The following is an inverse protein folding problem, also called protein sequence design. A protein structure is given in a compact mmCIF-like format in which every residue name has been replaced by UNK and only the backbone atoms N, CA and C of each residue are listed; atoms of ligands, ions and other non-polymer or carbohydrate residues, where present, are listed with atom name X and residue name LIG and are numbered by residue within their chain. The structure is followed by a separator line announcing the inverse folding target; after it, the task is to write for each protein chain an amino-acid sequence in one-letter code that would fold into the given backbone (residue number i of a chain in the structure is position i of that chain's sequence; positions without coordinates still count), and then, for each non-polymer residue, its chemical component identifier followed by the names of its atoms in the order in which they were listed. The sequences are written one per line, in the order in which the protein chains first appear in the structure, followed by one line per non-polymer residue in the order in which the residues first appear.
data_IF_320482510123
#
_entry.id   IF_320482510123
#
_cell.length_a   1.000
_cell.length_b   1.000
_cell.length_c   1.000
_cell.angle_alpha   90.00
_cell.angle_beta   90.00
_cell.angle_gamma   90.00
#
_symmetry.space_group_name_H-M   'P 1'
#
loop_
_entity.id
_entity.type
_entity.pdbx_description
1 polymer ?
#
# COMPACT_ATOMS: atom_id res chain seq x y z
N UNK A 1 9.64 14.28 -19.41
CA UNK A 1 10.90 13.00 -19.30
C UNK A 1 12.42 13.81 -20.26
N UNK A 2 13.38 13.83 -19.35
CA UNK A 2 15.07 13.45 -20.28
C UNK A 2 15.83 12.34 -19.53
N UNK A 3 16.92 12.23 -19.88
CA UNK A 3 17.39 11.41 -19.36
C UNK A 3 19.25 11.39 -19.02
N UNK A 4 19.61 11.89 -17.63
CA UNK A 4 20.95 12.60 -17.54
C UNK A 4 22.09 11.57 -18.13
N UNK A 5 22.51 11.64 -18.71
CA UNK A 5 23.36 10.77 -19.59
C UNK A 5 24.47 10.60 -18.82
N UNK A 6 25.00 11.65 -17.78
CA UNK A 6 26.38 11.27 -16.69
C UNK A 6 25.86 9.96 -16.02
N UNK A 7 24.69 10.19 -15.09
CA UNK A 7 24.22 9.01 -14.04
C UNK A 7 23.46 7.99 -14.69
N UNK A 8 22.75 7.71 -15.85
CA UNK A 8 21.88 7.41 -16.87
C UNK A 8 20.96 7.59 -16.08
N UNK A 9 20.45 8.23 -15.40
CA UNK A 9 18.99 8.71 -14.27
C UNK A 9 17.88 8.88 -15.43
N UNK A 10 16.63 8.34 -15.30
CA UNK A 10 15.71 8.87 -15.47
C UNK A 10 15.10 10.45 -14.42
N UNK A 11 15.03 11.26 -15.46
CA UNK A 11 14.57 12.62 -14.82
C UNK A 11 13.14 13.28 -14.97
N UNK A 12 12.75 13.68 -14.33
CA UNK A 12 11.00 13.81 -14.69
C UNK A 12 11.06 15.55 -13.92
N UNK A 13 10.45 16.14 -14.93
CA UNK A 13 10.52 17.71 -14.85
C UNK A 13 9.37 18.33 -14.95
N UNK A 14 8.33 18.61 -13.51
CA UNK A 14 7.67 19.58 -13.43
C UNK A 14 7.43 20.94 -13.07
N UNK A 15 6.98 21.58 -13.90
CA UNK A 15 6.56 23.17 -13.01
C UNK A 15 5.73 23.09 -12.35
N UNK A 16 5.95 24.21 -11.45
CA UNK A 16 4.71 24.17 -10.59
C UNK A 16 4.13 23.44 -9.46
N UNK A 17 4.54 21.94 -10.02
CA UNK A 17 3.92 20.64 -8.61
C UNK A 17 4.08 21.44 -7.19
N UNK A 18 3.48 22.37 -6.92
CA UNK A 18 3.48 22.62 -5.17
C UNK A 18 3.11 21.42 -4.44
N UNK A 19 1.77 20.92 -5.03
CA UNK A 19 1.39 19.55 -3.98
C UNK A 19 1.82 18.87 -4.13
N UNK A 20 2.81 18.00 -4.71
CA UNK A 20 3.48 17.37 -4.95
C UNK A 20 4.82 17.59 -3.71
N UNK A 21 5.22 19.01 -3.57
CA UNK A 21 6.29 19.01 -2.27
C UNK A 21 5.43 18.90 -1.33
N UNK A 22 4.31 19.44 -1.14
CA UNK A 22 4.14 19.03 0.42
C UNK A 22 3.63 17.59 0.45
N UNK A 23 2.87 16.72 -0.53
CA UNK A 23 3.00 15.24 -0.22
C UNK A 23 4.62 14.62 -0.30
N UNK A 24 5.64 15.16 -0.97
CA UNK A 24 7.20 14.98 -0.48
C UNK A 24 7.28 14.59 1.27
N UNK A 25 7.09 16.33 1.39
CA UNK A 25 6.98 16.57 3.12
C UNK A 25 5.80 16.22 4.02
N UNK A 26 4.88 15.41 3.23
CA UNK A 26 4.11 14.80 4.19
C UNK A 26 4.59 12.93 4.85
N UNK A 27 5.03 12.27 3.41
CA UNK A 27 5.49 11.13 3.48
C UNK A 27 6.67 10.69 3.97
N UNK A 28 7.46 11.97 4.22
CA UNK A 28 8.74 12.20 4.61
C UNK A 28 8.63 12.42 6.33
N UNK A 29 8.36 12.99 6.71
CA UNK A 29 7.06 13.48 8.80
C UNK A 29 7.11 11.82 8.78
N UNK A 30 5.92 11.13 7.87
CA UNK A 30 5.84 9.72 8.19
C UNK A 30 6.78 8.71 8.33
N UNK A 31 8.07 8.54 7.66
CA UNK A 31 9.16 8.16 8.36
C UNK A 31 10.19 8.87 9.13
N UNK A 32 10.02 10.00 9.36
CA UNK A 32 11.00 10.13 10.66
C UNK A 32 10.01 10.06 11.50
N UNK A 33 8.72 9.94 11.92
CA UNK A 33 7.98 9.10 13.16
C UNK A 33 8.64 7.58 13.51
N UNK A 34 8.17 6.79 12.36
CA UNK A 34 8.81 5.44 12.87
C UNK A 34 9.35 4.48 11.60
N UNK A 35 10.58 4.26 11.60
CA UNK A 35 11.42 3.57 10.93
C UNK A 35 10.90 2.35 9.86
N UNK A 36 10.07 1.83 10.85
CA UNK A 36 9.18 0.83 10.39
C UNK A 36 8.41 0.69 9.14
N UNK A 37 7.62 2.32 8.70
CA UNK A 37 7.57 3.05 7.63
C UNK A 37 8.15 2.43 6.29
N UNK A 38 9.70 3.27 6.36
CA UNK A 38 10.56 3.12 5.69
C UNK A 38 10.61 1.18 4.96
N UNK A 39 10.60 0.54 6.09
CA UNK A 39 11.10 -0.41 5.56
C UNK A 39 10.07 -1.41 5.06
N UNK A 40 8.26 -1.15 5.96
CA UNK A 40 7.61 -1.80 4.79
C UNK A 40 7.08 -1.37 3.14
N UNK A 41 7.40 0.75 2.67
CA UNK A 41 7.69 1.34 1.70
C UNK A 41 8.62 0.42 0.69
N UNK A 42 9.55 -0.20 1.79
CA UNK A 42 11.33 -0.72 0.60
C UNK A 42 10.22 -2.35 0.29
N UNK A 43 10.20 -3.00 1.04
CA UNK A 43 9.71 -4.20 1.01
C UNK A 43 8.29 -4.48 -0.26
N UNK A 44 6.98 -3.51 -0.13
CA UNK A 44 6.04 -3.20 -0.97
C UNK A 44 6.78 -2.76 -2.29
N UNK A 45 7.68 -1.83 -2.00
CA UNK A 45 7.76 -1.23 -3.67
C UNK A 45 8.61 -2.78 -4.78
N UNK A 46 9.54 -3.18 -3.45
CA UNK A 46 10.26 -4.69 -4.10
C UNK A 46 9.26 -5.45 -4.86
N UNK A 47 8.21 -5.90 -4.11
CA UNK A 47 6.99 -6.97 -4.48
C UNK A 47 6.68 -6.54 -5.83
N UNK A 48 5.86 -5.19 -5.63
CA UNK A 48 5.15 -4.21 -7.12
C UNK A 48 6.23 -4.41 -8.31
N UNK A 49 7.61 -4.07 -7.90
CA UNK A 49 8.49 -4.24 -9.00
C UNK A 49 8.91 -5.65 -9.32
N UNK A 50 8.95 -6.75 -8.84
CA UNK A 50 8.77 -7.46 -9.26
C UNK A 50 7.78 -8.74 -10.00
N UNK A 51 6.89 -7.87 -9.77
CA UNK A 51 5.70 -8.40 -10.22
C UNK A 51 5.42 -7.61 -11.11
N UNK A 52 5.94 -6.43 -11.84
CA UNK A 52 5.08 -5.47 -13.13
C UNK A 52 4.40 -5.00 -12.55
N UNK A 53 3.39 -4.29 -11.11
CA UNK A 53 2.45 -4.19 -11.10
C UNK A 53 2.50 -2.07 -10.57
N UNK A 54 3.61 -1.58 -10.64
CA UNK A 54 3.87 -0.85 -9.95
C UNK A 54 4.37 0.62 -10.81
N UNK A 55 3.57 0.56 -11.93
CA UNK A 55 3.43 1.50 -13.18
C UNK A 55 2.39 2.29 -13.91
N UNK A 56 1.97 3.13 -13.39
CA UNK A 56 1.20 4.10 -13.41
C UNK A 56 0.53 4.08 -15.02
N UNK A 57 1.82 4.59 -15.74
CA UNK A 57 2.18 4.67 -17.75
C UNK A 57 1.49 3.15 -18.12
N UNK A 58 1.68 2.28 -17.56
CA UNK A 58 1.39 0.75 -17.99
C UNK A 58 -0.02 0.58 -17.68
N UNK A 59 -0.88 1.63 -17.17
CA UNK A 59 -1.96 1.31 -16.13
C UNK A 59 -2.42 0.44 -14.86
N UNK A 60 -1.12 0.25 -13.79
CA UNK A 60 -1.47 -0.24 -12.85
C UNK A 60 -0.95 0.75 -11.94
N UNK A 61 -0.89 0.67 -10.64
CA UNK A 61 -0.51 1.66 -9.74
C UNK A 61 0.53 2.27 -9.15
N UNK A 62 0.92 3.31 -9.04
CA UNK A 62 2.16 4.13 -8.58
C UNK A 62 2.70 3.74 -7.63
N UNK A 63 3.76 4.36 -7.36
CA UNK A 63 4.97 3.22 -6.48
C UNK A 63 3.71 4.74 -5.43
N UNK A 64 3.62 5.81 -5.11
CA UNK A 64 2.79 7.10 -4.48
C UNK A 64 1.59 6.61 -3.95
N UNK A 65 0.67 5.44 -4.68
CA UNK A 65 -0.54 4.87 -4.53
C UNK A 65 -0.41 3.60 -3.07
N UNK A 66 0.46 2.98 -3.74
CA UNK A 66 1.11 2.11 -2.59
C UNK A 66 1.42 2.53 -1.60
N UNK A 67 2.51 3.83 -1.15
CA UNK A 67 3.03 4.41 0.08
C UNK A 67 1.53 4.66 0.59
N UNK A 68 0.86 5.21 0.22
CA UNK A 68 -0.79 5.50 0.60
C UNK A 68 -1.30 5.01 1.59
N UNK A 69 -1.13 3.79 0.58
CA UNK A 69 -1.99 2.35 1.45
C UNK A 69 -1.08 1.25 2.69
N UNK A 70 0.53 1.62 2.75
CA UNK A 70 1.26 1.48 3.82
C UNK A 70 0.80 2.07 4.91
N UNK A 71 0.57 3.50 4.06
CA UNK A 71 0.38 4.77 5.40
C UNK A 71 -1.13 4.61 6.12
N UNK A 72 -1.89 3.88 5.00
CA UNK A 72 -3.37 3.90 5.57
C UNK A 72 -3.41 2.84 6.67
N UNK A 73 -2.55 1.70 5.94
CA UNK A 73 -2.55 0.36 7.11
C UNK A 73 -1.88 0.71 8.48
N UNK A 74 -0.93 1.37 8.47
CA UNK A 74 -0.55 1.32 9.69
C UNK A 74 -1.02 3.05 10.88
N UNK A 75 -2.08 3.52 10.21
CA UNK A 75 -2.97 4.23 10.67
C UNK A 75 -4.31 3.46 11.66
N UNK A 76 -4.44 2.72 10.72
CA UNK A 76 -5.69 1.08 10.85
C UNK A 76 -5.35 0.15 12.30
N UNK A 77 -3.83 -0.13 12.18
CA UNK A 77 -3.90 -0.81 12.48
C UNK A 77 -4.00 -0.71 14.30
N UNK A 78 -4.29 -1.79 15.41
CA UNK A 78 -4.14 -1.05 17.02
C UNK A 78 -3.49 -2.17 17.49
N UNK A 79 -2.65 -1.76 18.42
CA UNK A 79 -2.00 -0.35 18.63
C UNK A 79 -1.60 0.56 17.32
N UNK A 80 -2.18 1.72 16.43
CA UNK A 80 -1.64 2.03 15.27
C UNK A 80 0.00 2.72 15.51
N UNK A 81 0.37 2.61 14.81
CA UNK A 81 1.90 2.75 14.45
C UNK A 81 1.95 4.05 13.87
N UNK A 82 1.06 4.82 13.21
CA UNK A 82 1.51 6.28 12.40
C UNK A 82 -0.09 7.16 13.11
N UNK A 83 0.16 8.40 13.58
CA UNK A 83 -0.93 9.19 13.36
C UNK A 83 -1.53 9.72 12.69
N UNK A 84 -2.66 10.38 12.19
CA UNK A 84 -3.11 11.01 11.16
C UNK A 84 -2.49 12.73 11.47
N UNK A 85 -1.44 12.88 11.15
CA UNK A 85 -0.64 14.42 11.16
C UNK A 85 -2.22 15.53 10.50
N UNK A 86 -2.75 15.40 9.65
CA UNK A 86 -4.09 15.91 9.56
C UNK A 86 -4.90 16.45 10.52
N UNK A 87 -5.03 15.81 11.02
CA UNK A 87 -5.79 16.03 12.80
C UNK A 87 -4.78 16.45 13.97
N UNK A 88 -4.13 16.64 13.77
CA UNK A 88 -3.18 16.97 14.99
C UNK A 88 -2.98 18.54 15.12
N UNK A 89 -2.97 19.12 15.90
CA UNK A 89 -2.66 20.35 16.39
C UNK A 89 -2.38 20.51 17.91
N UNK A 90 -1.49 22.02 18.05
CA UNK A 90 -0.97 22.20 19.68
C UNK A 90 -2.17 22.58 20.12
N UNK A 91 -2.89 23.12 19.52
CA UNK A 91 -4.73 23.98 20.19
C UNK A 91 -5.49 22.58 20.32
N UNK A 92 -5.93 21.70 21.42
CA UNK A 92 -6.27 20.58 21.06
C UNK A 92 -7.92 21.16 21.76
N UNK A 93 -8.33 22.37 21.85
CA UNK A 93 -9.19 23.61 21.86
C UNK A 93 -9.74 23.79 20.44
N UNK A 94 -8.80 24.32 19.80
CA UNK A 94 -9.64 24.63 18.24
C UNK A 94 -9.74 23.57 17.39
N UNK A 95 -11.02 23.12 17.25
CA UNK A 95 -11.41 21.84 16.63
C UNK A 95 -11.89 22.46 15.32
N UNK A 96 -11.58 22.84 14.32
CA UNK A 96 -12.14 24.00 13.20
C UNK A 96 -10.86 23.56 12.26
N UNK A 97 -10.01 22.85 12.70
CA UNK A 97 -8.69 22.62 12.06
C UNK A 97 -7.76 23.61 11.76
N UNK A 98 -6.36 22.93 11.45
CA UNK A 98 -5.22 24.09 10.95
C UNK A 98 -5.25 24.33 9.78
N UNK A 99 -5.08 25.43 9.05
CA UNK A 99 -5.24 25.63 7.55
C UNK A 99 -3.76 26.13 7.23
N UNK A 100 -3.18 25.65 6.11
CA UNK A 100 -2.11 26.18 5.64
C UNK A 100 -2.41 25.99 3.81
N UNK A 101 -2.57 27.20 3.34
CA UNK A 101 -3.27 26.94 1.95
C UNK A 101 -1.96 26.90 1.35
N UNK A 102 -2.17 25.85 -0.14
CA UNK A 102 -0.96 26.10 -1.47
C UNK A 102 -1.94 25.33 -2.28
N UNK A 103 -1.92 26.42 -3.37
CA UNK A 103 -3.75 27.10 -4.26
C UNK A 103 -4.60 26.65 -3.86
N UNK A 104 -5.56 25.80 -4.05
CA UNK A 104 -6.99 25.51 -4.10
C UNK A 104 -7.40 24.64 -2.73
N UNK A 105 -5.69 23.89 -2.25
CA UNK A 105 -6.23 22.75 -1.13
C UNK A 105 -5.37 23.47 0.04
N UNK A 106 -5.81 22.80 1.44
CA UNK A 106 -5.37 22.80 2.53
C UNK A 106 -4.49 21.48 2.38
N UNK A 107 -3.16 22.00 2.78
CA UNK A 107 -1.74 21.33 2.92
C UNK A 107 -1.43 21.13 4.10
N UNK A 108 -2.33 21.12 5.33
CA UNK A 108 -1.73 21.88 6.48
C UNK A 108 -1.64 20.12 6.95
N UNK A 109 -0.31 20.09 8.20
CA UNK A 109 -0.68 18.59 8.58
C UNK A 109 0.64 18.87 9.81
N UNK A 110 0.13 18.28 10.68
CA UNK A 110 1.29 18.76 12.24
C UNK A 110 2.99 17.93 11.64
N UNK A 111 3.78 18.93 11.55
CA UNK A 111 5.28 18.62 11.50
C UNK A 111 6.05 18.70 12.37
N UNK A 112 6.05 19.59 13.66
CA UNK A 112 6.15 19.40 14.83
C UNK A 112 7.08 18.33 15.61
N UNK A 113 7.50 17.23 15.29
CA UNK A 113 8.12 15.91 15.55
C UNK A 113 8.38 16.09 17.27
N UNK A 114 9.70 17.08 17.49
CA UNK A 114 9.80 16.89 18.94
C UNK A 114 8.43 17.16 19.87
N UNK A 115 7.38 18.03 19.74
CA UNK A 115 6.29 18.21 20.68
C UNK A 115 5.25 16.67 20.30
N UNK A 116 5.26 15.71 19.23
CA UNK A 116 4.46 14.44 19.24
C UNK A 116 3.75 14.07 20.20
N UNK A 117 5.22 13.54 21.17
CA UNK A 117 4.07 12.99 22.26
C UNK A 117 3.40 13.80 23.15
N UNK A 118 3.35 15.17 22.95
CA UNK A 118 2.59 15.80 23.58
C UNK A 118 0.95 15.51 22.95
N UNK A 119 1.17 15.62 21.51
CA UNK A 119 -0.47 16.10 20.73
C UNK A 119 -0.88 14.56 20.42
N UNK A 120 -0.38 13.58 20.69
CA UNK A 120 -0.41 12.53 20.02
C UNK A 120 -0.56 11.20 21.25
N UNK A 121 -1.53 11.10 21.89
CA UNK A 121 -1.54 10.04 22.81
C UNK A 121 -1.98 8.73 22.55
N UNK A 122 -1.22 7.51 22.36
CA UNK A 122 -1.88 6.38 22.11
C UNK A 122 -2.08 5.67 23.40
N UNK A 123 -3.61 5.60 23.57
CA UNK A 123 -3.86 5.12 25.06
C UNK A 123 -3.46 3.39 25.06
N UNK A 124 -3.30 3.01 24.14
CA UNK A 124 -2.72 1.47 24.45
C UNK A 124 -1.24 1.56 24.06
N UNK A 125 -0.46 2.25 23.92
CA UNK A 125 0.66 2.22 23.79
C UNK A 125 1.10 2.05 22.69
N UNK A 126 2.31 2.40 21.92
CA UNK A 126 3.02 2.15 20.87
C UNK A 126 2.99 0.18 20.49
N UNK A 127 2.89 0.58 19.32
CA UNK A 127 3.01 -0.72 18.49
C UNK A 127 4.40 -1.60 18.90
N UNK A 128 4.45 -2.83 19.36
CA UNK A 128 5.49 -3.71 19.42
C UNK A 128 5.76 -4.48 18.61
N UNK A 129 4.47 -4.99 17.33
CA UNK A 129 4.51 -5.58 15.96
C UNK A 129 6.00 -5.33 15.53
N UNK A 130 7.09 -6.30 14.94
CA UNK A 130 8.12 -6.13 13.86
C UNK A 130 7.87 -5.79 12.74
N UNK A 131 8.52 -4.90 11.64
CA UNK A 131 8.32 -4.80 10.41
C UNK A 131 8.12 -5.92 10.20
N UNK A 132 8.64 -7.24 10.09
CA UNK A 132 7.99 -8.70 9.53
C UNK A 132 6.60 -8.80 10.02
N UNK A 133 6.43 -8.84 10.96
CA UNK A 133 4.78 -9.07 11.74
C UNK A 133 4.03 -7.99 11.32
N UNK A 134 4.14 -6.85 10.87
CA UNK A 134 3.72 -5.01 10.33
C UNK A 134 3.15 -5.42 8.98
N UNK A 135 4.23 -6.49 7.70
CA UNK A 135 4.28 -6.98 6.63
C UNK A 135 3.06 -7.84 6.36
N UNK A 136 3.14 -8.70 7.66
CA UNK A 136 2.39 -10.35 7.16
C UNK A 136 0.86 -9.27 7.76
N UNK A 137 0.61 -8.32 8.22
CA UNK A 137 -0.70 -7.87 8.92
C UNK A 137 -0.89 -7.31 7.18
N UNK A 138 -0.07 -6.18 7.14
CA UNK A 138 -0.64 -5.67 5.69
C UNK A 138 -1.31 -6.01 4.63
N UNK A 139 -0.46 -7.34 4.45
CA UNK A 139 -0.56 -7.95 3.53
C UNK A 139 -2.01 -9.01 3.88
N UNK A 140 -2.14 -9.25 4.79
CA UNK A 140 -3.42 -9.79 5.91
C UNK A 140 -4.87 -8.69 5.29
N UNK A 141 -4.72 -7.66 6.01
CA UNK A 141 -5.56 -6.28 5.92
C UNK A 141 -5.94 -6.37 4.44
N UNK A 142 -5.39 -6.20 3.45
CA UNK A 142 -5.74 -5.76 2.26
C UNK A 142 -5.71 -7.30 1.35
N UNK A 143 -6.23 -8.39 1.96
CA UNK A 143 -6.90 -9.26 0.98
C UNK A 143 -7.96 -10.13 1.76
N UNK A 144 -7.81 -9.72 3.50
CA UNK A 144 -9.09 -10.19 3.94
C UNK A 144 -10.02 -8.91 4.93
N UNK A 145 -9.40 -7.96 4.89
CA UNK A 145 -10.22 -7.04 6.36
C UNK A 145 -10.86 -5.55 5.47
N UNK A 146 -10.00 -4.90 4.22
CA UNK A 146 -10.39 -3.83 3.51
C UNK A 146 -11.82 -4.09 2.86
N UNK A 147 -13.01 -3.40 3.30
CA UNK A 147 -13.91 -3.72 2.17
C UNK A 147 -13.39 -2.31 1.01
N UNK A 148 -12.93 -3.10 -0.34
CA UNK A 148 -12.89 -2.26 -1.43
C UNK A 148 -14.33 -1.70 -1.89
N UNK A 149 -15.08 -2.22 -1.46
CA UNK A 149 -16.55 -2.01 -1.94
C UNK A 149 -17.26 -0.68 -1.74
N UNK A 150 -16.98 -0.72 -0.26
CA UNK A 150 -16.89 0.34 0.67
C UNK A 150 -16.37 1.29 0.91
N UNK A 151 -15.27 1.04 0.91
CA UNK A 151 -13.88 2.14 1.84
C UNK A 151 -13.09 2.61 1.00
N UNK A 152 -12.80 4.15 0.95
CA UNK A 152 -11.85 4.63 0.87
C UNK A 152 -10.39 4.71 1.93
N UNK A 153 -9.21 4.07 0.70
CA UNK A 153 -7.51 4.35 1.36
C UNK A 153 -7.39 5.99 1.42
N UNK A 154 -7.57 6.50 2.63
CA UNK A 154 -7.29 8.14 2.96
C UNK A 154 -6.55 8.19 4.06
N UNK A 155 -5.41 8.94 4.10
CA UNK A 155 -4.46 9.04 5.26
C UNK A 155 -4.76 10.59 6.05
N UNK A 156 -5.55 10.72 6.01
CA UNK A 156 -6.00 12.16 6.37
C UNK A 156 -7.25 12.36 7.29
N UNK A 157 -7.88 11.01 7.48
CA UNK A 157 -8.87 10.93 8.43
C UNK A 157 -8.96 9.93 9.44
N UNK A 158 -9.29 9.75 10.53
CA UNK A 158 -9.40 8.32 11.18
C UNK A 158 -10.56 7.52 10.88
N UNK A 159 -11.76 8.32 10.78
CA UNK A 159 -13.00 7.71 10.11
C UNK A 159 -13.18 7.02 9.58
N UNK A 160 -13.65 6.04 8.86
CA UNK A 160 -13.93 5.35 7.41
C UNK A 160 -14.40 6.40 7.08
N UNK A 161 -13.90 6.40 5.56
CA UNK A 161 -14.44 7.73 4.17
C UNK A 161 -15.23 6.42 3.16
N UNK A 162 -16.27 6.78 3.42
CA UNK A 162 -17.31 6.03 2.31
C UNK A 162 -17.09 6.40 0.78
N UNK A 163 -16.72 5.49 -0.40
CA UNK A 163 -16.92 5.48 -1.52
C UNK A 163 -18.00 6.41 -2.07
N UNK A 164 -19.39 6.02 -1.52
CA UNK A 164 -20.44 6.89 -2.32
C UNK A 164 -20.03 8.75 -1.89
N UNK A 165 -20.24 8.72 -0.82
CA UNK A 165 -19.62 10.12 -0.33
C UNK A 165 -18.50 10.40 -1.39
N UNK A 166 -17.60 9.60 -2.36
CA UNK A 166 -16.75 10.52 -3.17
C UNK A 166 -17.02 10.67 -4.48
N UNK A 167 -18.54 9.99 -4.89
CA UNK A 167 -18.71 9.98 -5.98
C UNK A 167 -17.67 8.14 -6.92
N UNK A 168 -17.18 7.24 -5.92
CA UNK A 168 -16.19 6.74 -6.57
C UNK A 168 -16.36 5.19 -6.79
N UNK A 169 -18.00 5.11 -6.39
CA UNK A 169 -18.72 3.72 -6.32
C UNK A 169 -18.31 2.87 -7.76
N UNK A 170 -17.89 3.03 -8.91
CA UNK A 170 -17.46 2.65 -10.30
C UNK A 170 -16.10 2.36 -10.25
N UNK A 171 -15.45 2.31 -9.01
CA UNK A 171 -14.16 2.45 -9.25
C UNK A 171 -13.96 0.92 -8.94
N UNK A 172 -12.21 0.32 -9.33
CA UNK A 172 -11.58 -0.70 -8.92
C UNK A 172 -11.38 -0.98 -7.02
N UNK A 173 -10.62 0.34 -6.66
CA UNK A 173 -9.97 0.72 -5.42
C UNK A 173 -10.78 2.43 -5.62
N UNK A 174 -10.40 2.54 -4.77
CA UNK A 174 -10.70 4.14 -3.77
C UNK A 174 -9.61 4.37 -3.21
N UNK A 175 -8.21 4.98 -3.74
CA UNK A 175 -7.28 5.77 -3.21
C UNK A 175 -7.20 7.20 -3.09
N UNK A 176 -8.01 8.29 -2.00
CA UNK A 176 -7.39 9.53 -2.01
C UNK A 176 -6.22 10.37 -1.75
N UNK A 177 -5.71 11.14 -2.27
CA UNK A 177 -4.75 11.81 -2.44
C UNK A 177 -4.83 13.12 -1.43
N UNK A 178 -4.41 12.84 -0.40
CA UNK A 178 -4.04 13.60 0.92
C UNK A 178 -4.65 14.77 0.82
N UNK A 179 -4.01 15.74 -0.04
CA UNK A 179 -4.39 17.43 -0.54
C UNK A 179 -5.32 17.35 -1.56
N UNK A 180 -5.04 17.21 -2.64
CA UNK A 180 -6.21 17.34 -3.65
C UNK A 180 -7.32 16.11 -3.59
N UNK A 181 -8.37 16.25 -3.06
CA UNK A 181 -8.87 15.31 -2.46
C UNK A 181 -10.13 14.82 -3.69
N UNK A 182 -10.44 15.84 -4.44
CA UNK A 182 -11.44 15.60 -5.73
C UNK A 182 -9.86 14.35 -7.09
N UNK A 183 -9.29 13.87 -6.61
CA UNK A 183 -8.01 13.10 -6.71
C UNK A 183 -8.04 11.49 -6.62
N UNK A 184 -8.26 10.51 -7.21
CA UNK A 184 -7.85 9.25 -6.65
C UNK A 184 -6.92 8.65 -7.60
N UNK A 185 -6.04 8.36 -6.59
CA UNK A 185 -5.15 7.55 -7.07
C UNK A 185 -4.95 6.56 -8.02
N UNK A 186 -6.02 5.57 -7.65
CA UNK A 186 -6.37 4.83 -8.59
C UNK A 186 -7.72 4.73 -9.92
N UNK A 187 -7.55 6.09 -10.43
CA UNK A 187 -8.27 6.12 -11.04
C UNK A 187 -7.59 5.39 -12.85
N UNK A 188 -6.89 5.58 -13.03
CA UNK A 188 -6.30 4.58 -14.41
C UNK A 188 -6.00 3.06 -14.11
N UNK A 189 -6.62 2.52 -12.83
CA UNK A 189 -6.52 1.21 -12.48
C UNK A 189 -7.94 0.55 -13.44
N UNK A 190 -7.08 -0.34 -14.46
CA UNK A 190 -7.79 -1.02 -15.04
C UNK A 190 -8.49 -2.33 -13.94
N UNK A 191 -9.88 -2.82 -14.58
CA UNK A 191 -10.24 -4.20 -13.63
C UNK A 191 -9.25 -5.43 -14.05
N UNK A 192 -8.95 -5.61 -14.72
CA UNK A 192 -7.46 -6.93 -15.13
C UNK A 192 -6.41 -6.69 -14.27
N UNK A 193 -6.17 -5.13 -14.53
CA UNK A 193 -4.55 -5.00 -13.33
C UNK A 193 -4.82 -5.13 -12.30
N UNK A 194 -5.99 -4.90 -11.75
CA UNK A 194 -6.36 -4.75 -9.99
C UNK A 194 -6.99 -6.22 -9.82
N UNK A 195 -7.40 -7.13 -10.38
CA UNK A 195 -7.34 -8.20 -10.10
C UNK A 195 -5.79 -9.23 -10.15
N UNK A 196 -5.48 -8.81 -10.90
CA UNK A 196 -3.50 -9.19 -10.83
C UNK A 196 -3.14 -8.80 -9.48
N UNK A 197 -3.00 -7.47 -8.96
CA UNK A 197 -3.23 -6.54 -7.67
C UNK A 197 -3.44 -7.66 -6.61
N UNK A 198 -4.22 -7.97 -6.99
CA UNK A 198 -5.48 -8.78 -5.46
C UNK A 198 -4.74 -9.94 -5.54
N UNK A 199 -4.33 -10.63 -6.79
CA UNK A 199 -3.76 -12.08 -6.44
C UNK A 199 -2.31 -12.28 -6.22
N UNK A 200 -1.78 -11.16 -6.53
CA UNK A 200 -0.62 -11.06 -6.29
C UNK A 200 -0.10 -10.82 -4.75
N UNK A 201 -1.32 -9.96 -3.84
CA UNK A 201 -1.16 -10.33 -2.26
C UNK A 201 -1.50 -11.01 -2.10
N UNK A 202 -2.99 -11.96 -2.22
CA UNK A 202 -3.19 -12.90 -1.93
C UNK A 202 -1.74 -14.49 -1.75
N UNK A 203 -1.49 -14.23 -3.05
CA UNK A 203 -0.20 -15.35 -2.98
C UNK A 203 1.03 -14.95 -2.17
N UNK A 204 1.68 -13.40 -1.93
CA UNK A 204 2.60 -12.84 -1.08
C UNK A 204 2.07 -13.37 0.03
N UNK A 205 1.00 -12.78 0.57
CA UNK A 205 0.09 -13.00 2.03
C UNK A 205 0.18 -15.01 2.60
N UNK A 206 0.41 -15.50 1.09
CA UNK A 206 0.61 -17.10 1.58
C UNK A 206 2.29 -17.86 1.71
N UNK A 207 2.79 -17.07 1.05
CA UNK A 207 4.25 -17.16 0.68
C UNK A 207 5.21 -16.83 1.77
N UNK A 208 4.72 -15.24 2.14
CA UNK A 208 5.01 -14.71 3.81
C UNK A 208 5.34 -15.09 4.54
N UNK A 209 3.46 -15.87 4.95
CA UNK A 209 2.74 -16.42 6.11
C UNK A 209 2.58 -17.86 6.28
N UNK A 210 3.42 -18.29 5.97
CA UNK A 210 3.88 -19.67 5.67
C UNK A 210 5.15 -20.14 6.02
N UNK A 211 5.08 -20.95 6.99
CA UNK A 211 6.87 -21.81 7.75
C UNK A 211 7.14 -22.07 6.77
N UNK A 212 8.99 -21.56 6.22
CA UNK A 212 9.76 -22.24 5.63
C UNK A 212 9.85 -23.60 6.06
N UNK A 213 9.50 -25.12 5.01
CA UNK A 213 9.94 -26.18 5.42
C UNK A 213 11.12 -26.74 4.85
N UNK A 214 11.48 -26.23 3.47
CA UNK A 214 12.27 -26.27 2.68
C UNK A 214 13.74 -26.57 3.53
N UNK A 215 14.57 -26.06 4.38
CA UNK A 215 15.52 -25.74 4.84
C UNK A 215 15.36 -25.29 6.48
N UNK A 216 16.73 -25.14 6.85
CA UNK A 216 16.79 -24.61 8.41
C UNK A 216 17.41 -23.77 7.96
N UNK A 217 16.71 -22.13 7.97
CA UNK A 217 17.14 -20.92 8.01
C UNK A 217 18.49 -20.25 8.97
N UNK A 218 19.88 -20.17 8.26
CA UNK A 218 20.79 -19.52 8.98
C UNK A 218 21.32 -17.82 8.47
N UNK A 219 21.86 -17.18 9.62
CA UNK A 219 21.81 -15.86 8.78
C UNK A 219 22.94 -15.53 7.83
N UNK A 220 23.70 -16.46 7.24
CA UNK A 220 23.97 -16.52 6.25
C UNK A 220 23.40 -16.56 4.76
N UNK A 221 21.85 -16.49 4.52
CA UNK A 221 20.70 -17.30 3.68
C UNK A 221 20.20 -16.16 3.13
N UNK A 222 20.64 -14.71 3.34
CA UNK A 222 19.70 -13.90 3.59
C UNK A 222 19.36 -13.33 1.68
N UNK A 223 20.07 -14.06 0.81
CA UNK A 223 20.13 -13.49 -0.70
C UNK A 223 19.01 -15.10 -0.80
N UNK A 224 19.32 -16.27 -0.39
CA UNK A 224 18.49 -17.01 -0.27
C UNK A 224 17.03 -16.80 0.01
N UNK A 225 16.64 -16.17 1.23
CA UNK A 225 15.47 -15.99 1.52
C UNK A 225 14.90 -14.96 0.84
N UNK A 226 15.92 -13.89 0.54
CA UNK A 226 14.99 -13.23 -0.50
C UNK A 226 14.39 -13.81 -1.95
N UNK A 227 15.51 -14.06 -2.84
CA UNK A 227 14.74 -15.30 -3.66
C UNK A 227 13.88 -16.29 -3.38
N UNK A 228 13.92 -16.61 -2.09
CA UNK A 228 12.91 -18.12 -2.07
C UNK A 228 11.42 -16.53 -1.66
N UNK A 229 11.43 -15.71 -0.94
CA UNK A 229 10.21 -15.06 -0.68
C UNK A 229 9.58 -14.21 -1.40
N UNK A 230 10.37 -13.61 -2.68
CA UNK A 230 10.66 -12.66 -3.84
C UNK A 230 10.32 -13.76 -5.08
N UNK A 231 10.32 -14.68 -4.99
CA UNK A 231 10.05 -15.93 -6.61
C UNK A 231 8.79 -15.38 -7.02
N UNK A 232 9.41 -14.56 -8.57
CA UNK A 232 8.07 -14.06 -9.09
C UNK A 232 7.12 -15.33 -9.33
N UNK A 233 7.71 -16.09 -9.68
CA UNK A 233 6.60 -17.21 -10.57
C UNK A 233 5.70 -17.98 -9.56
N UNK A 234 5.70 -17.77 -8.21
CA UNK A 234 5.35 -18.35 -7.28
C UNK A 234 4.03 -17.07 -7.01
N UNK A 235 4.69 -15.75 -6.84
CA UNK A 235 3.99 -14.56 -6.27
C UNK A 235 2.75 -14.30 -7.77
N UNK A 236 3.31 -14.68 -9.20
CA UNK A 236 2.36 -14.57 -10.20
C UNK A 236 1.39 -15.84 -10.80
N UNK A 237 1.52 -16.80 -9.53
CA UNK A 237 0.91 -18.36 -10.45
C UNK A 237 1.53 -18.81 -11.97
N UNK A 238 2.68 -18.10 -12.29
CA UNK A 238 3.15 -18.73 -13.24
C UNK A 238 3.88 -20.21 -13.41
N UNK A 239 3.02 -21.33 -13.19
CA UNK A 239 3.32 -22.78 -13.29
C UNK A 239 4.67 -22.86 -12.36
N UNK A 240 4.92 -23.51 -10.99
CA UNK A 240 5.44 -23.86 -10.90
C UNK A 240 5.97 -24.84 -10.85
N UNK A 241 6.05 -25.62 -12.29
CA UNK A 241 6.33 -26.89 -12.53
C UNK A 241 7.92 -27.32 -12.95
N UNK A 242 8.52 -26.11 -12.30
CA UNK A 242 10.20 -26.84 -12.42
C UNK A 242 10.80 -26.78 -11.07
N UNK A 243 10.28 -27.42 -10.10
CA UNK A 243 11.05 -27.54 -8.85
C UNK A 243 10.45 -29.24 -8.17
N UNK A 244 9.30 -30.51 -9.08
CA UNK A 244 9.49 -31.40 -8.84
C UNK A 244 9.37 -32.26 -10.13
N UNK A 245 10.95 -32.64 -10.55
CA UNK A 245 10.50 -33.99 -11.50
C UNK A 245 9.99 -35.18 -10.85
N UNK A 246 9.39 -35.28 -10.08
CA UNK A 246 8.28 -36.98 -9.63
C UNK A 246 6.69 -36.18 -9.41
N UNK A 247 5.91 -35.94 -10.16
CA UNK A 247 4.83 -36.86 -10.57
C UNK A 247 4.04 -35.61 -11.21
N UNK A 248 3.50 -36.84 -12.87
CA UNK A 248 2.51 -36.44 -13.36
C UNK A 248 1.04 -36.43 -12.79
N UNK A 249 0.54 -35.03 -13.09
CA UNK A 249 -0.94 -35.09 -13.22
C UNK A 249 -1.33 -33.71 -13.34
N UNK A 250 -2.56 -33.56 -14.59
CA UNK A 250 -3.11 -33.09 -14.93
C UNK A 250 -3.65 -31.12 -14.10
N UNK A 251 -3.51 -30.57 -15.40
CA UNK A 251 -3.53 -29.09 -15.21
C UNK A 251 -5.16 -29.04 -15.21
N UNK A 252 -5.64 -28.47 -14.07
CA UNK A 252 -6.92 -27.79 -14.55
C UNK A 252 -7.10 -26.39 -14.54
N UNK A 253 -8.05 -25.79 -15.19
CA UNK A 253 -8.44 -24.04 -15.54
C UNK A 253 -8.10 -23.09 -14.29
N UNK A 254 -7.42 -22.50 -14.15
CA UNK A 254 -7.14 -21.06 -13.36
C UNK A 254 -8.90 -20.90 -12.55
N UNK A 255 -9.39 -21.04 -13.22
CA UNK A 255 -11.12 -21.01 -12.77
C UNK A 255 -11.33 -21.78 -11.43
N UNK A 256 -11.23 -23.21 -11.60
CA UNK A 256 -11.45 -24.43 -10.16
C UNK A 256 -10.38 -24.31 -9.16
N UNK A 257 -9.31 -23.06 -9.22
CA UNK A 257 -9.14 -22.83 -7.94
C UNK A 257 -8.87 -21.80 -7.01
N UNK A 258 -10.20 -21.06 -7.60
CA UNK A 258 -10.64 -19.85 -6.88
C UNK A 258 -11.89 -19.71 -5.79
N UNK A 259 -12.07 -21.07 -5.63
CA UNK A 259 -13.65 -21.46 -4.92
C UNK A 259 -14.46 -20.11 -4.85
N UNK A 260 -14.54 -18.96 -5.54
CA UNK A 260 -15.38 -17.53 -5.40
C UNK A 260 -16.20 -18.04 -7.10
N UNK A 261 -17.48 -19.12 -6.40
CA UNK A 261 -18.69 -18.64 -7.03
C UNK A 261 -18.73 -17.10 -7.39
N UNK A 262 -18.49 -16.53 -8.26
CA UNK A 262 -19.36 -15.62 -8.70
C UNK A 262 -20.82 -15.59 -9.41
N UNK A 263 -21.64 -15.49 -8.42
CA UNK A 263 -22.83 -15.53 -9.00
C UNK A 263 -23.39 -14.84 -9.77
N UNK A 264 -23.88 -15.80 -10.88
CA UNK A 264 -24.44 -15.60 -12.19
C UNK A 264 -25.15 -14.20 -12.66
N UNK A 265 -26.43 -13.71 -10.97
CA UNK A 265 -27.17 -12.76 -11.32
C UNK A 265 -26.30 -11.48 -11.26
N UNK A 266 -24.56 -11.37 -11.35
CA UNK A 266 -24.23 -10.19 -11.67
C UNK A 266 -23.66 -9.99 -13.61
N UNK A 267 -24.74 -10.93 -14.01
CA UNK A 267 -24.30 -10.76 -15.56
C UNK A 267 -25.90 -10.25 -15.87
N UNK A 268 -26.30 -9.44 -15.79
CA UNK A 268 -27.16 -8.85 -16.16
C UNK A 268 -27.88 -7.60 -16.06
N UNK A 269 -27.74 -6.85 -16.95
CA UNK A 269 -28.23 -5.83 -17.15
C UNK A 269 -28.11 -4.00 -15.99
#
# INVERSE_FOLDING_TARGET
RCIDNQFNIEVDLSVNNALAVENTRLLKTYTEIDFRVSQLGYMLKHLVKICDIGDASKGTLSSYAYINMVIHFLQQIQPPVLPILQQLNDDLSNKNGMIRQCMESNVYFYDNLPKLGEVWVNKNGPSTLTAGELWIEFLRYYTEHFDYEKNVVTIRQFEPLERYKKGWFNKTIAIEDPFNLTHNLADKLSQKNWTLIRLVFIQARQQFGTECKERVIQDSDVDWIQDYLFDRNVLLLENPTKLDKTNKQTAEPLQSLMGIRIDPKYYQS
#
